data_IF_973503360582
#
_entry.id   IF_973503360582
#
_cell.length_a   1.000
_cell.length_b   1.000
_cell.length_c   1.000
_cell.angle_alpha   90.00
_cell.angle_beta   90.00
_cell.angle_gamma   90.00
#
_symmetry.space_group_name_H-M   'P 1'
#
loop_
_entity.id
_entity.type
_entity.pdbx_description
1 polymer ?
#
# COMPACT_ATOMS: atom_id res chain seq x y z
N UNK A 1 17.32 14.43 6.07
CA UNK A 1 16.21 13.62 5.57
C UNK A 1 15.17 13.71 4.86
N UNK A 2 15.32 13.37 3.30
CA UNK A 2 13.90 13.58 2.89
C UNK A 2 12.45 13.08 3.29
N UNK A 3 11.47 13.33 3.47
CA UNK A 3 10.35 12.62 3.82
C UNK A 3 9.93 12.01 3.55
N UNK A 4 9.81 10.64 3.90
CA UNK A 4 8.58 9.62 2.72
C UNK A 4 7.57 10.23 2.13
N UNK A 5 6.81 10.03 0.80
CA UNK A 5 5.98 10.13 0.05
C UNK A 5 4.47 9.67 -0.30
N UNK A 6 4.07 9.60 -0.16
CA UNK A 6 3.09 8.93 -0.51
C UNK A 6 2.54 9.16 -2.24
N UNK A 7 3.08 7.85 -2.88
CA UNK A 7 2.59 7.85 -4.39
C UNK A 7 0.96 7.80 -4.58
N UNK A 8 0.56 6.91 -4.18
CA UNK A 8 -1.00 6.74 -4.41
C UNK A 8 -1.98 6.27 -3.16
N UNK A 9 -2.81 6.08 -3.18
CA UNK A 9 -3.94 5.86 -1.65
C UNK A 9 -4.92 4.48 -2.28
N UNK A 10 -4.88 4.09 -3.40
CA UNK A 10 -5.58 3.57 -4.17
C UNK A 10 -5.46 2.43 -4.61
N UNK A 11 -5.84 1.37 -4.85
CA UNK A 11 -5.21 0.05 -5.60
C UNK A 11 -4.70 0.30 -6.85
N UNK A 12 -5.87 0.58 -7.60
CA UNK A 12 -6.21 1.11 -9.05
C UNK A 12 -4.54 1.62 -9.09
N UNK A 13 -4.63 3.20 -9.14
CA UNK A 13 -3.39 4.14 -9.10
C UNK A 13 -1.93 2.88 -8.54
N UNK A 14 -1.89 2.14 -7.41
CA UNK A 14 -0.99 1.29 -7.73
C UNK A 14 -0.38 0.54 -8.61
N UNK A 15 -1.43 -0.41 -8.75
CA UNK A 15 -1.63 -1.12 -10.23
C UNK A 15 -0.93 -0.23 -11.31
N UNK A 16 -1.21 0.85 -11.80
CA UNK A 16 -0.68 1.43 -12.66
C UNK A 16 0.78 2.10 -12.63
N UNK A 17 1.08 2.22 -11.43
CA UNK A 17 2.43 2.72 -11.03
C UNK A 17 3.15 1.17 -11.18
N UNK A 18 2.68 0.32 -10.22
CA UNK A 18 3.65 -1.08 -10.38
C UNK A 18 3.80 -1.52 -11.65
N UNK A 19 2.86 -1.44 -12.94
CA UNK A 19 3.05 -1.57 -14.21
C UNK A 19 3.64 -0.75 -14.85
N UNK A 20 4.03 0.40 -14.53
CA UNK A 20 4.90 1.71 -15.21
C UNK A 20 6.60 1.12 -14.85
N UNK A 21 6.93 0.44 -13.49
CA UNK A 21 8.11 0.31 -13.26
C UNK A 21 8.54 -1.52 -14.01
N UNK A 22 7.01 -2.12 -14.35
CA UNK A 22 7.27 -3.30 -14.88
C UNK A 22 7.57 -3.35 -16.29
N UNK A 23 7.12 -2.53 -16.70
CA UNK A 23 7.25 -1.89 -18.44
C UNK A 23 8.28 -2.39 -19.25
N UNK A 24 9.60 -2.21 -18.22
CA UNK A 24 11.04 -2.37 -18.79
C UNK A 24 12.14 -3.11 -17.94
N UNK A 25 11.23 -4.25 -17.69
CA UNK A 25 11.74 -5.93 -16.82
C UNK A 25 12.05 -6.77 -18.12
N UNK A 26 12.76 -6.88 -18.41
CA UNK A 26 12.68 -8.58 -19.19
C UNK A 26 12.30 -9.58 -18.50
N UNK A 27 11.46 -10.92 -18.89
CA UNK A 27 10.36 -11.47 -18.31
C UNK A 27 11.16 -12.69 -17.51
N UNK A 28 12.28 -12.69 -16.84
CA UNK A 28 13.20 -13.31 -16.20
C UNK A 28 13.77 -13.23 -14.96
N UNK A 29 12.75 -13.45 -14.04
CA UNK A 29 13.35 -12.90 -12.80
C UNK A 29 14.21 -13.69 -11.75
N UNK A 30 15.20 -12.85 -11.57
CA UNK A 30 15.37 -13.51 -10.18
C UNK A 30 15.15 -14.69 -8.72
N UNK A 31 13.45 -14.19 -8.87
CA UNK A 31 12.92 -15.30 -7.84
C UNK A 31 11.52 -14.79 -8.68
N UNK A 32 10.70 -15.83 -8.88
CA UNK A 32 9.78 -16.25 -9.33
C UNK A 32 8.53 -16.45 -7.82
N UNK A 33 8.26 -16.09 -6.92
CA UNK A 33 7.99 -15.79 -5.40
C UNK A 33 8.25 -14.56 -4.74
N UNK A 34 7.17 -14.07 -3.84
CA UNK A 34 7.53 -13.09 -3.24
C UNK A 34 8.19 -13.69 -1.53
N UNK A 35 9.06 -13.09 -0.71
CA UNK A 35 9.70 -13.67 0.57
C UNK A 35 8.96 -13.30 1.57
N UNK A 36 8.22 -13.81 2.53
CA UNK A 36 7.76 -13.55 3.65
C UNK A 36 8.59 -13.58 4.58
N UNK A 37 8.97 -12.49 5.10
CA UNK A 37 9.85 -12.07 6.08
C UNK A 37 8.73 -11.86 8.08
N UNK A 38 9.76 -11.68 9.08
CA UNK A 38 9.17 -11.45 9.86
C UNK A 38 8.08 -12.35 10.55
N UNK A 39 7.27 -11.86 11.57
CA UNK A 39 6.59 -12.64 12.49
C UNK A 39 6.10 -14.12 12.17
N UNK A 40 5.37 -14.14 10.95
CA UNK A 40 5.21 -15.52 9.95
C UNK A 40 6.08 -16.08 9.94
N UNK A 41 7.23 -15.87 9.08
CA UNK A 41 8.05 -16.38 8.71
C UNK A 41 8.52 -17.55 9.95
N UNK A 42 8.76 -17.01 11.48
CA UNK A 42 9.19 -17.56 12.44
C UNK A 42 8.05 -18.41 12.71
N UNK A 43 6.84 -18.31 12.49
CA UNK A 43 5.91 -18.99 12.97
C UNK A 43 6.16 -20.63 12.21
N UNK A 44 6.67 -20.59 11.12
CA UNK A 44 6.59 -21.25 10.22
C UNK A 44 7.85 -22.18 10.89
N UNK A 45 8.55 -22.05 11.13
CA UNK A 45 10.08 -23.02 11.80
C UNK A 45 9.42 -22.81 12.93
N UNK A 46 8.72 -22.21 14.17
CA UNK A 46 8.59 -22.36 14.99
C UNK A 46 7.29 -22.33 15.72
N UNK A 47 6.44 -23.71 15.34
CA UNK A 47 5.13 -23.91 15.49
C UNK A 47 4.39 -23.65 16.90
N UNK A 48 4.91 -23.25 18.02
CA UNK A 48 4.45 -22.39 19.52
C UNK A 48 4.82 -21.04 19.36
N UNK A 49 5.36 -20.58 18.17
CA UNK A 49 4.96 -19.22 18.27
C UNK A 49 3.83 -18.37 18.18
N UNK A 50 3.38 -17.22 18.73
CA UNK A 50 2.57 -16.56 18.79
C UNK A 50 2.05 -16.37 17.21
N UNK A 51 -0.04 -16.66 17.25
CA UNK A 51 -0.44 -16.45 15.72
C UNK A 51 0.11 -14.83 15.64
N UNK A 52 0.77 -14.75 14.36
CA UNK A 52 0.87 -13.46 13.52
C UNK A 52 -0.12 -12.66 13.55
N UNK A 53 -0.05 -10.99 13.38
CA UNK A 53 -1.29 -10.65 13.39
C UNK A 53 -0.73 -9.65 11.76
N UNK A 54 0.09 -9.69 11.38
CA UNK A 54 0.30 -9.18 10.25
C UNK A 54 1.21 -9.86 8.90
N UNK A 55 1.38 -9.55 7.84
CA UNK A 55 2.34 -9.79 6.52
C UNK A 55 3.41 -9.13 6.03
N UNK A 56 4.62 -9.65 6.64
CA UNK A 56 5.66 -8.78 6.05
C UNK A 56 6.24 -9.48 5.07
N UNK A 57 6.11 -9.02 3.76
CA UNK A 57 7.35 -9.68 2.70
C UNK A 57 8.09 -8.77 1.86
N UNK A 58 8.87 -9.59 1.06
CA UNK A 58 9.77 -8.79 -0.06
C UNK A 58 9.38 -9.34 -1.45
N UNK A 59 8.92 -8.46 -2.38
CA UNK A 59 8.42 -8.64 -3.52
C UNK A 59 8.36 -7.76 -4.62
N UNK A 60 8.86 -8.13 -5.92
CA UNK A 60 9.22 -7.43 -6.77
C UNK A 60 7.46 -6.89 -7.58
N UNK A 61 7.74 -5.51 -7.76
CA UNK A 61 6.60 -4.73 -8.30
C UNK A 61 5.63 -5.53 -9.47
N UNK A 62 6.45 -7.03 -10.25
CA UNK A 62 5.27 -7.58 -10.74
C UNK A 62 4.37 -8.50 -9.60
N UNK A 63 5.51 -9.13 -8.70
CA UNK A 63 4.64 -10.19 -7.60
C UNK A 63 3.88 -9.34 -6.33
N UNK A 64 3.87 -7.92 -6.53
CA UNK A 64 2.98 -7.05 -5.83
C UNK A 64 1.98 -6.82 -6.76
N UNK A 65 1.84 -6.02 -7.84
CA UNK A 65 0.32 -6.64 -8.61
C UNK A 65 -0.11 -7.78 -8.74
N UNK A 66 0.62 -8.87 -8.59
CA UNK A 66 0.03 -10.34 -8.79
C UNK A 66 -1.13 -10.30 -7.60
N UNK A 67 -0.58 -9.98 -6.14
CA UNK A 67 -0.83 -10.13 -4.71
C UNK A 67 -2.58 -9.30 -4.86
N UNK A 68 -2.47 -8.06 -5.75
CA UNK A 68 -3.48 -6.74 -5.35
C UNK A 68 -4.31 -7.91 -6.56
N UNK A 69 -3.72 -8.25 -7.47
CA UNK A 69 -5.23 -8.89 -7.92
C UNK A 69 -6.05 -10.04 -7.42
N UNK A 70 -4.62 -10.80 -6.72
CA UNK A 70 -5.37 -12.19 -6.09
C UNK A 70 -6.29 -11.71 -4.92
N UNK A 71 -6.24 -10.64 -3.86
CA UNK A 71 -6.49 -10.19 -2.81
C UNK A 71 -8.29 -9.47 -3.64
N UNK A 72 -8.50 -9.04 -5.00
CA UNK A 72 -9.54 -8.13 -5.27
C UNK A 72 -10.29 -9.62 -5.72
N UNK A 73 -9.43 -10.64 -6.52
CA UNK A 73 -10.47 -11.46 -6.78
C UNK A 73 -11.26 -12.63 -5.89
N UNK A 74 -10.92 -12.43 -4.85
CA UNK A 74 -11.70 -12.87 -3.85
C UNK A 74 -12.78 -12.12 -3.05
N UNK A 75 -12.81 -11.44 -3.89
CA UNK A 75 -13.95 -10.82 -3.02
C UNK A 75 -13.31 -9.69 -2.34
N UNK A 76 -12.20 -9.30 -1.39
CA UNK A 76 -12.17 -9.00 -0.54
C UNK A 76 -11.61 -7.79 -0.44
N UNK A 77 -12.33 -6.23 0.85
CA UNK A 77 -12.32 -5.08 0.20
C UNK A 77 -10.53 -4.83 1.23
N UNK A 78 -10.00 -3.76 0.25
CA UNK A 78 -8.59 -2.86 0.95
C UNK A 78 -9.18 -1.72 1.72
N UNK A 79 -8.54 -1.86 2.90
CA UNK A 79 -8.35 -0.89 3.75
C UNK A 79 -7.03 -0.06 3.52
N UNK A 80 -7.01 1.13 3.41
CA UNK A 80 -5.27 2.36 3.92
C UNK A 80 -4.99 1.90 3.33
N UNK A 81 -4.90 1.49 2.06
CA UNK A 81 -3.64 1.21 0.91
C UNK A 81 -2.64 2.32 0.35
N UNK A 82 -1.66 2.02 0.72
CA UNK A 82 -0.41 2.98 -0.05
C UNK A 82 0.28 2.47 -0.52
N UNK A 83 0.97 3.06 -1.50
CA UNK A 83 2.63 3.21 -2.23
C UNK A 83 3.47 3.99 -1.63
N UNK A 84 4.14 4.20 -1.04
CA UNK A 84 5.40 5.17 0.07
C UNK A 84 6.27 4.63 -0.77
N UNK A 85 6.78 6.03 -1.18
CA UNK A 85 8.48 5.63 -1.50
C UNK A 85 8.95 6.39 -0.58
N UNK A 86 10.04 5.49 0.02
CA UNK A 86 11.57 6.37 0.83
C UNK A 86 12.69 6.66 0.29
N UNK A 87 12.82 8.13 -0.01
CA UNK A 87 14.05 8.24 -0.58
C UNK A 87 15.51 7.92 -0.35
N UNK A 88 16.42 7.28 -0.62
CA UNK A 88 17.33 6.20 -0.29
C UNK A 88 16.85 4.78 0.37
N UNK A 89 15.61 4.53 0.60
CA UNK A 89 14.94 3.36 1.14
C UNK A 89 14.26 2.39 0.39
N UNK A 90 13.25 2.84 -0.54
CA UNK A 90 13.16 2.38 -1.78
C UNK A 90 11.89 2.57 -1.61
N UNK A 91 10.65 1.88 -2.25
CA UNK A 91 9.26 1.53 -2.57
C UNK A 91 8.77 0.36 -1.61
N UNK A 92 7.70 0.86 -0.43
CA UNK A 92 6.76 -0.29 0.53
C UNK A 92 5.16 0.05 -0.21
N UNK A 93 4.47 -0.94 -0.09
CA UNK A 93 2.89 -0.77 -0.32
C UNK A 93 2.84 -1.71 1.17
N UNK A 94 1.86 -0.77 1.62
CA UNK A 94 1.30 -1.23 3.38
C UNK A 94 -0.64 -0.62 2.93
N UNK A 95 -1.23 -1.82 3.64
CA UNK A 95 -2.73 -1.65 3.64
C UNK A 95 -2.57 -2.80 4.36
N UNK A 96 -4.34 -2.92 4.81
CA UNK A 96 -5.17 -3.56 5.01
C UNK A 96 -6.20 -4.63 4.30
N UNK A 97 -6.42 -5.66 4.22
CA UNK A 97 -7.32 -5.98 3.64
C UNK A 97 -8.48 -7.30 4.78
N UNK A 98 -10.08 -7.17 4.13
CA UNK A 98 -10.78 -8.12 4.72
C UNK A 98 -11.32 -8.97 4.17
N UNK A 99 -10.35 -10.43 4.72
CA UNK A 99 -10.79 -11.56 4.35
C UNK A 99 -12.41 -11.91 4.27
N UNK A 100 -12.73 -11.82 2.74
CA UNK A 100 -14.69 -12.26 3.35
C UNK A 100 -14.50 -13.57 3.60
N UNK A 101 -13.22 -14.41 3.42
CA UNK A 101 -13.76 -16.47 3.48
C UNK A 101 -13.43 -16.30 5.58
N UNK A 102 -12.87 -15.42 5.71
CA UNK A 102 -12.76 -15.55 7.23
C UNK A 102 -13.53 -15.08 8.16
N UNK A 103 -13.48 -15.08 9.40
CA UNK A 103 -14.50 -14.49 10.04
C UNK A 103 -14.25 -12.72 10.36
N UNK A 104 -14.35 -12.56 8.89
CA UNK A 104 -14.11 -10.71 8.17
C UNK A 104 -12.43 -10.32 8.80
N UNK A 105 -11.77 -11.24 9.57
CA UNK A 105 -10.47 -11.40 9.84
C UNK A 105 -9.75 -10.04 8.78
N UNK A 106 -9.52 -8.65 9.84
CA UNK A 106 -8.42 -7.73 9.00
C UNK A 106 -7.00 -8.28 8.90
N UNK A 107 -6.47 -8.17 8.20
CA UNK A 107 -4.89 -8.78 7.85
C UNK A 107 -4.62 -7.40 7.62
N UNK A 108 -3.50 -6.85 8.40
CA UNK A 108 -2.38 -6.49 7.72
C UNK A 108 -1.22 -6.30 7.46
N UNK A 109 -0.82 -5.56 5.93
CA UNK A 109 0.34 -6.32 5.13
C UNK A 109 1.50 -4.89 4.85
N UNK A 110 2.78 -5.37 4.65
CA UNK A 110 3.83 -4.46 5.08
C UNK A 110 4.82 -5.46 3.66
N UNK A 111 4.69 -4.94 2.28
CA UNK A 111 5.51 -5.17 1.40
C UNK A 111 6.30 -4.33 0.80
N UNK A 112 7.76 -4.85 1.20
CA UNK A 112 9.42 -3.90 0.79
C UNK A 112 9.41 -4.43 -0.49
N UNK A 113 9.16 -3.57 -1.57
CA UNK A 113 9.27 -3.97 -3.10
C UNK A 113 11.07 -3.60 -3.51
N UNK A 114 11.20 -4.72 -4.32
CA UNK A 114 12.89 -4.66 -4.78
C UNK A 114 12.65 -5.00 -6.63
N UNK A 115 13.73 -4.50 -7.01
CA UNK A 115 13.55 -4.65 -8.67
C UNK A 115 15.55 -4.87 -8.13
N UNK A 116 15.66 -5.49 -9.62
CA UNK A 116 16.96 -6.00 -9.69
C UNK A 116 17.08 -5.36 -10.68
N UNK A 117 16.78 -4.24 -11.86
CA UNK A 117 16.97 -3.59 -12.57
C UNK A 117 16.35 -2.48 -12.71
N UNK A 118 15.57 -1.65 -11.26
CA UNK A 118 15.39 -0.42 -11.09
C UNK A 118 15.76 -0.04 -10.04
N UNK A 119 16.54 0.88 -9.71
CA UNK A 119 16.84 1.49 -8.61
C UNK A 119 15.95 2.33 -7.72
N UNK A 120 14.88 1.48 -6.98
CA UNK A 120 13.61 2.13 -6.40
C UNK A 120 13.90 3.27 -5.13
N UNK A 121 14.70 3.41 -4.80
CA UNK A 121 15.20 4.20 -4.05
C UNK A 121 15.77 5.76 -4.77
N UNK A 122 15.32 6.09 -5.83
CA UNK A 122 16.25 7.23 -6.98
C UNK A 122 14.95 7.18 -7.87
N UNK A 123 13.82 8.22 -7.24
CA UNK A 123 12.41 8.14 -8.02
C UNK A 123 13.17 9.41 -8.95
N UNK A 124 12.95 9.61 -10.27
CA UNK A 124 13.12 10.63 -11.30
C UNK A 124 11.92 12.09 -10.73
N UNK A 125 13.28 13.19 -10.59
CA UNK A 125 12.53 14.69 -10.13
C UNK A 125 11.70 14.93 -11.05
N UNK A 126 10.53 14.81 -11.56
CA UNK A 126 9.71 14.88 -12.66
C UNK A 126 8.10 15.67 -12.04
N UNK A 127 8.35 15.42 -10.93
CA UNK A 127 6.84 15.68 -10.37
C UNK A 127 7.42 17.19 -9.08
N UNK A 128 6.64 17.54 -9.70
CA UNK A 128 6.46 18.86 -8.54
C UNK A 128 4.98 18.32 -7.28
N UNK A 129 5.41 17.14 -6.72
CA UNK A 129 4.23 16.67 -6.34
C UNK A 129 4.28 17.21 -4.81
N UNK A 130 4.38 18.68 -4.13
CA UNK A 130 4.47 19.75 -3.05
C UNK A 130 4.29 21.03 -3.98
N UNK A 131 2.82 21.25 -4.17
CA UNK A 131 1.93 22.28 -4.24
C UNK A 131 1.24 22.23 -3.02
N UNK A 132 1.65 22.69 -1.21
CA UNK A 132 0.88 23.11 -0.88
C UNK A 132 0.68 24.54 -1.13
N UNK A 133 -0.60 25.02 -1.20
CA UNK A 133 -0.57 26.48 -1.53
C UNK A 133 -0.85 26.82 0.12
N UNK A 134 0.29 27.46 0.66
CA UNK A 134 0.00 28.54 1.40
C UNK A 134 -0.14 30.07 1.01
N UNK A 135 -0.94 30.40 1.68
CA UNK A 135 -1.21 31.58 2.19
C UNK A 135 -1.71 32.47 0.99
N UNK A 136 -2.88 33.13 0.81
CA UNK A 136 -3.46 34.35 0.39
C UNK A 136 -4.57 34.66 1.82
N UNK A 137 -4.54 35.28 2.63
CA UNK A 137 -4.97 36.17 3.79
C UNK A 137 -5.89 36.86 3.06
N UNK A 138 -6.97 37.26 3.01
CA UNK A 138 -7.83 38.40 2.65
C UNK A 138 -8.89 38.48 3.78
N UNK A 139 -8.99 39.33 4.25
CA UNK A 139 -10.14 39.54 5.14
C UNK A 139 -11.54 39.45 5.41
N UNK A 140 -12.28 38.89 5.34
CA UNK A 140 -14.06 39.39 5.70
C UNK A 140 -14.19 39.29 7.36
N UNK A 141 -14.48 40.91 7.52
CA UNK A 141 -14.57 41.58 8.76
C UNK A 141 -16.09 41.56 8.13
N UNK A 142 -17.29 40.74 9.06
CA UNK A 142 -18.63 41.66 9.00
C UNK A 142 -19.41 40.73 10.19
N UNK A 143 -19.43 41.41 11.28
CA UNK A 143 -20.42 41.89 12.51
C UNK A 143 -21.74 41.37 12.04
N UNK A 144 -22.40 40.60 13.00
CA UNK A 144 -23.53 40.87 13.54
C UNK A 144 -24.46 39.58 13.68
N UNK A 145 -24.57 39.57 15.32
CA UNK A 145 -25.43 39.60 16.45
C UNK A 145 -26.57 38.48 16.66
N UNK A 146 -26.80 37.86 17.49
CA UNK A 146 -28.18 37.84 18.45
C UNK A 146 -28.96 36.65 18.13
N UNK A 147 -28.73 35.62 19.48
CA UNK A 147 -30.02 35.74 20.01
C UNK A 147 -30.53 34.05 19.79
N UNK A 148 -30.67 33.14 20.85
CA UNK A 148 -31.78 32.40 21.31
C UNK A 148 -32.55 31.26 20.55
N UNK A 149 -32.27 29.94 20.99
CA UNK A 149 -33.29 29.22 22.03
C UNK A 149 -33.12 28.11 22.30
N UNK A 150 -33.34 27.15 23.39
CA UNK A 150 -33.41 26.10 23.75
C UNK A 150 -34.51 24.90 23.28
N UNK A 151 -34.64 23.99 23.65
CA UNK A 151 -35.12 22.45 24.03
C UNK A 151 -34.85 21.68 24.26
N UNK A 152 -34.27 21.05 25.38
CA UNK A 152 -34.44 19.37 25.25
C UNK A 152 -35.45 18.98 24.98
N UNK A 153 -35.03 17.35 24.68
CA UNK A 153 -36.11 16.07 24.58
C UNK A 153 -35.05 15.02 24.32
N UNK A 154 -35.58 14.00 25.29
CA UNK A 154 -35.14 12.45 25.28
C UNK A 154 -35.99 11.81 24.54
N UNK A 155 -35.32 10.76 24.35
CA UNK A 155 -36.16 9.92 23.77
C UNK A 155 -35.02 8.57 23.43
N UNK A 156 -34.53 7.83 24.72
CA UNK A 156 -34.39 6.21 24.41
C UNK A 156 -35.53 5.67 23.97
N UNK A 157 -35.37 4.72 22.88
CA UNK A 157 -36.31 3.41 22.54
C UNK A 157 -35.11 2.50 21.50
N UNK A 158 -34.93 1.43 21.96
CA UNK A 158 -34.33 0.27 21.71
C UNK A 158 -34.77 -0.47 20.56
N UNK A 159 -34.08 -0.99 19.29
CA UNK A 159 -33.93 -2.17 19.43
C UNK A 159 -33.16 -2.57 17.57
N UNK A 160 -32.12 -3.16 18.29
CA UNK A 160 -31.66 -5.03 17.31
C UNK A 160 -31.99 -5.16 15.98
N UNK A 161 -31.76 -4.96 15.04
CA UNK A 161 -31.63 -5.29 13.45
C UNK A 161 -30.55 -4.53 12.93
N UNK A 162 -29.06 -4.64 12.84
CA UNK A 162 -27.79 -4.03 11.95
C UNK A 162 -27.76 -5.37 11.12
N UNK A 163 -28.90 -5.06 9.86
CA UNK A 163 -28.62 -5.42 8.27
C UNK A 163 -27.73 -4.62 7.90
N UNK A 164 -26.08 -5.03 8.13
CA UNK A 164 -25.42 -4.41 7.24
C UNK A 164 -25.55 -4.26 5.61
N UNK A 165 -25.91 -3.55 5.33
CA UNK A 165 -25.60 -3.18 3.92
C UNK A 165 -24.64 -3.68 3.42
N UNK A 166 -24.43 -4.02 2.38
CA UNK A 166 -22.96 -4.25 1.60
C UNK A 166 -22.40 -2.88 0.95
N UNK A 167 -21.57 -2.15 1.51
CA UNK A 167 -20.98 -1.33 1.18
C UNK A 167 -20.01 -1.70 0.14
N UNK A 168 -21.29 -1.63 -1.19
CA UNK A 168 -19.62 -1.79 -2.17
C UNK A 168 -18.26 -0.42 -2.40
N UNK A 169 -17.44 -0.87 -2.99
CA UNK A 169 -16.37 -0.06 -2.47
C UNK A 169 -16.49 1.29 -3.25
N UNK A 170 -17.32 2.30 -2.48
CA UNK A 170 -17.49 3.87 -2.90
C UNK A 170 -16.45 4.28 -2.16
N UNK A 171 -15.01 4.36 -2.66
CA UNK A 171 -14.10 4.49 -2.66
C UNK A 171 -14.46 6.27 -3.35
N UNK A 172 -15.18 6.81 -2.99
CA UNK A 172 -15.43 8.60 -3.89
C UNK A 172 -14.04 8.64 -4.55
N UNK A 173 -13.98 8.45 -5.90
CA UNK A 173 -13.17 9.25 -6.76
C UNK A 173 -12.20 10.70 -6.09
N UNK A 174 -12.57 10.98 -5.51
CA UNK A 174 -12.11 11.99 -4.53
C UNK A 174 -10.28 12.61 -4.95
N UNK A 175 -9.24 11.49 -4.96
CA UNK A 175 -8.62 11.68 -4.26
C UNK A 175 -7.96 12.11 -6.28
N UNK A 176 -7.39 13.55 -5.86
CA UNK A 176 -7.04 14.64 -6.96
C UNK A 176 -5.80 14.74 -7.82
N UNK A 177 -5.48 13.04 -7.74
CA UNK A 177 -4.08 12.90 -8.24
C UNK A 177 -4.20 12.46 -9.83
N UNK A 178 -4.23 13.35 -10.63
CA UNK A 178 -4.22 13.31 -12.02
C UNK A 178 -3.63 12.13 -12.51
N UNK A 179 -4.12 11.20 -13.26
CA UNK A 179 -3.79 9.72 -14.13
C UNK A 179 -2.31 10.30 -15.25
N UNK A 180 -2.61 11.41 -15.57
CA UNK A 180 -1.30 12.42 -15.96
C UNK A 180 -0.15 12.77 -15.41
N UNK A 181 -0.33 12.89 -14.03
CA UNK A 181 0.97 12.83 -12.76
C UNK A 181 1.27 11.29 -13.14
N UNK A 182 0.10 10.36 -12.05
CA UNK A 182 1.28 9.20 -11.98
C UNK A 182 1.86 8.41 -13.35
N UNK A 183 1.55 8.42 -14.24
CA UNK A 183 1.66 7.99 -16.09
C UNK A 183 3.61 8.40 -15.86
N UNK A 184 3.93 10.00 -14.94
CA UNK A 184 5.37 10.54 -14.85
C UNK A 184 6.30 9.46 -13.37
N UNK A 185 5.51 8.95 -12.94
CA UNK A 185 6.32 8.07 -11.64
C UNK A 185 7.17 7.79 -12.37
N UNK A 186 8.68 8.05 -12.78
CA UNK A 186 9.64 7.34 -13.03
C UNK A 186 10.96 6.41 -11.58
N UNK A 187 11.70 5.80 -12.14
CA UNK A 187 12.53 5.35 -10.98
C UNK A 187 14.10 5.51 -11.89
N UNK A 188 15.32 5.55 -11.56
CA UNK A 188 16.71 5.19 -11.90
C UNK A 188 17.19 4.06 -12.50
N UNK A 189 17.94 3.73 -13.19
CA UNK A 189 18.47 2.15 -12.69
C UNK A 189 19.24 1.97 -12.34
N UNK A 190 19.79 1.30 -11.93
CA UNK A 190 21.13 0.97 -10.86
C UNK A 190 22.41 1.51 -11.63
N UNK A 191 22.91 2.26 -11.00
CA UNK A 191 24.57 2.51 -11.41
C UNK A 191 25.34 2.02 -10.10
N UNK A 192 26.19 0.93 -10.69
CA UNK A 192 26.90 0.40 -9.91
C UNK A 192 28.02 0.44 -8.51
N UNK A 193 27.57 1.64 -7.84
CA UNK A 193 28.32 2.53 -7.29
C UNK A 193 27.44 2.58 -5.98
N UNK A 194 26.34 1.31 -5.67
CA UNK A 194 25.54 1.43 -4.31
C UNK A 194 25.23 0.42 -3.98
N UNK A 195 25.94 0.56 -2.49
CA UNK A 195 24.95 -0.96 -1.61
C UNK A 195 24.10 -1.30 -1.96
N UNK A 196 23.87 -3.01 -2.30
CA UNK A 196 22.24 -3.26 -2.75
C UNK A 196 21.58 -3.28 -1.38
N UNK A 197 20.29 -2.83 -1.48
CA UNK A 197 19.14 -3.13 -0.41
C UNK A 197 19.14 -3.85 0.80
N UNK A 198 18.91 -4.55 1.61
CA UNK A 198 18.50 -5.85 2.29
C UNK A 198 17.65 -6.35 1.82
N UNK A 199 16.19 -5.89 1.35
CA UNK A 199 15.46 -6.38 0.44
C UNK A 199 15.59 -7.15 -0.45
N UNK A 200 16.76 -7.04 -1.55
CA UNK A 200 17.81 -7.63 -2.42
C UNK A 200 18.24 -8.92 -2.27
N UNK A 201 19.26 -7.94 -1.03
CA UNK A 201 19.56 -9.38 -0.44
C UNK A 201 19.09 -10.41 -0.48
N UNK A 202 17.92 -10.13 0.61
CA UNK A 202 16.95 -11.63 1.10
C UNK A 202 16.66 -12.28 -0.44
N UNK A 203 16.21 -11.51 -1.73
CA UNK A 203 15.91 -12.19 -2.57
C UNK A 203 16.76 -12.85 -3.06
N UNK A 204 18.34 -12.46 -3.02
CA UNK A 204 19.40 -13.56 -3.83
C UNK A 204 19.86 -14.51 -2.94
N UNK A 205 19.26 -14.63 -1.41
CA UNK A 205 19.84 -15.47 -0.47
C UNK A 205 18.72 -16.35 -0.62
N UNK A 206 17.11 -16.40 -0.96
CA UNK A 206 15.99 -16.96 -1.48
C UNK A 206 16.17 -17.54 -2.46
N UNK A 207 16.49 -17.01 -4.07
CA UNK A 207 16.59 -17.44 -4.94
C UNK A 207 16.28 -18.99 -5.94
N UNK A 208 17.26 -19.60 -4.92
CA UNK A 208 17.74 -21.23 -5.21
C UNK A 208 17.04 -21.84 -3.97
N UNK A 209 15.89 -21.41 -3.20
CA UNK A 209 15.22 -22.59 -1.66
C UNK A 209 14.45 -23.35 -3.09
N UNK A 210 14.86 -24.52 -2.59
CA UNK A 210 13.23 -25.48 -3.93
C UNK A 210 12.52 -25.79 -2.82
N UNK A 211 12.46 -25.97 -1.57
CA UNK A 211 11.37 -26.53 -0.69
C UNK A 211 10.74 -24.84 -0.26
N UNK A 212 9.40 -24.33 -1.07
CA UNK A 212 8.68 -23.65 -1.01
C UNK A 212 7.44 -24.07 -0.71
N UNK A 213 6.77 -23.18 0.13
CA UNK A 213 5.22 -23.97 0.41
C UNK A 213 5.01 -22.49 0.01
N UNK A 214 3.90 -22.85 -1.10
CA UNK A 214 2.75 -21.81 -1.54
C UNK A 214 2.27 -21.37 -0.24
N UNK A 215 1.90 -19.80 0.67
CA UNK A 215 1.24 -19.19 1.07
C UNK A 215 -0.20 -19.57 0.03
N UNK A 216 -1.44 -19.66 0.28
CA UNK A 216 -2.64 -19.63 -0.28
C UNK A 216 -3.21 -17.94 0.13
N UNK A 217 -2.70 -17.21 -0.74
CA UNK A 217 -3.38 -16.07 -0.85
C UNK A 217 -5.14 -16.43 -1.15
N UNK A 218 -5.90 -16.69 0.37
CA UNK A 218 -7.03 -17.18 0.42
C UNK A 218 -7.09 -18.69 0.85
#
# INVERSE_FOLDING_TARGET
MTNPQILAENYKKILTILNNITKNEDNTPLIDYPVLIGSRAVKWHISYYREPNDWDMVATPLQTTLFINKVKESGATFKNIKLIHYPGGGLKLVGEYIDQHTDKKLISFDIELVSEKVDLRNMKSNMNLNKKESDEDESDEDESDEDDNISEDNSDISNDSEDFEYSEDNMEDDDMQDDDEINKIEFERFNDVHPKLSALMILELCCNIKDKMMFPLL
#
